data_IF_176548969507
#
_entry.id   IF_176548969507
#
_cell.length_a   1.000
_cell.length_b   1.000
_cell.length_c   1.000
_cell.angle_alpha   90.00
_cell.angle_beta   90.00
_cell.angle_gamma   90.00
#
_symmetry.space_group_name_H-M   'P 1'
#
loop_
_entity.id
_entity.type
_entity.pdbx_description
1 polymer ?
#
# COMPACT_ATOMS: atom_id res chain seq x y z
N UNK A 1 82.82 -31.58 23.75
CA UNK A 1 82.63 -31.60 22.58
C UNK A 1 81.39 -32.55 21.83
N UNK A 2 80.33 -31.99 21.57
CA UNK A 2 79.07 -32.58 20.94
C UNK A 2 79.49 -33.28 19.68
N UNK A 3 80.15 -34.75 19.05
CA UNK A 3 80.20 -34.74 17.61
C UNK A 3 78.67 -35.19 17.06
N UNK A 4 78.87 -34.25 15.90
CA UNK A 4 77.30 -34.17 15.05
C UNK A 4 77.62 -35.52 14.50
N UNK A 5 76.91 -36.16 14.59
CA UNK A 5 76.61 -37.72 13.05
C UNK A 5 76.04 -37.39 12.20
N UNK A 6 76.76 -37.39 10.91
CA UNK A 6 76.24 -37.60 9.69
C UNK A 6 75.67 -38.98 9.67
N UNK A 7 74.58 -39.36 9.02
CA UNK A 7 74.16 -41.00 8.65
C UNK A 7 73.81 -40.88 7.24
N UNK A 8 73.62 -41.75 6.62
CA UNK A 8 73.15 -42.13 4.91
C UNK A 8 72.01 -43.35 5.33
N UNK A 9 71.25 -43.10 4.41
CA UNK A 9 70.06 -43.84 3.83
C UNK A 9 69.57 -44.02 2.65
N UNK A 10 69.04 -45.20 2.05
CA UNK A 10 69.28 -45.30 1.04
C UNK A 10 67.23 -44.73 0.49
N UNK A 11 67.50 -43.61 -0.50
CA UNK A 11 66.15 -43.26 -0.92
C UNK A 11 65.31 -44.04 -1.55
N UNK A 12 64.02 -43.97 -1.56
CA UNK A 12 63.33 -44.29 -2.42
C UNK A 12 63.21 -44.85 -4.16
N UNK A 13 64.53 -44.18 -4.44
CA UNK A 13 65.31 -44.50 -5.75
C UNK A 13 66.28 -45.15 -5.68
N UNK A 14 66.38 -45.61 -4.55
CA UNK A 14 68.03 -46.38 -4.48
C UNK A 14 68.96 -45.64 -4.34
N UNK A 15 69.10 -44.51 -4.18
CA UNK A 15 70.11 -43.35 -4.06
C UNK A 15 70.67 -43.42 -2.51
N UNK A 16 71.79 -43.41 -2.01
CA UNK A 16 72.25 -43.24 -0.54
C UNK A 16 72.60 -41.80 -0.83
N UNK A 17 71.57 -41.37 0.03
CA UNK A 17 71.83 -40.12 0.38
C UNK A 17 72.47 -39.70 2.52
N UNK A 18 73.07 -38.42 2.72
CA UNK A 18 73.98 -38.16 3.41
C UNK A 18 73.27 -37.30 4.64
N UNK A 19 72.52 -37.71 5.26
CA UNK A 19 71.75 -36.13 6.13
C UNK A 19 72.02 -36.16 8.16
N UNK A 20 71.88 -34.86 8.23
CA UNK A 20 72.21 -34.48 9.97
C UNK A 20 71.13 -34.98 10.30
N UNK A 21 70.85 -36.14 11.29
CA UNK A 21 69.33 -36.12 11.60
C UNK A 21 68.30 -35.28 12.71
N UNK A 22 69.46 -34.10 13.26
CA UNK A 22 69.20 -33.26 14.05
C UNK A 22 68.85 -32.09 13.24
N UNK A 23 69.20 -31.62 12.47
CA UNK A 23 69.10 -30.51 11.12
C UNK A 23 67.55 -30.82 10.19
N UNK A 24 67.42 -32.55 10.06
CA UNK A 24 66.49 -33.10 9.24
C UNK A 24 65.11 -32.49 10.69
N UNK A 25 65.14 -33.01 11.62
CA UNK A 25 64.48 -32.96 12.29
C UNK A 25 63.81 -31.42 12.94
N UNK A 26 64.70 -30.28 12.87
CA UNK A 26 64.55 -29.13 12.79
C UNK A 26 63.57 -28.28 11.99
N UNK A 27 64.30 -28.87 10.58
CA UNK A 27 63.22 -28.51 9.12
C UNK A 27 61.89 -28.85 9.41
N UNK A 28 61.55 -29.62 10.08
CA UNK A 28 60.17 -30.67 10.14
C UNK A 28 59.97 -30.28 10.94
N UNK A 29 60.11 -29.89 12.32
CA UNK A 29 59.51 -28.86 13.59
C UNK A 29 58.89 -27.83 12.83
N UNK A 30 59.84 -27.03 12.25
CA UNK A 30 59.75 -25.60 11.54
C UNK A 30 58.89 -25.67 10.16
N UNK A 31 58.56 -26.93 9.67
CA UNK A 31 57.19 -26.88 8.64
C UNK A 31 55.94 -27.16 9.68
N UNK A 32 56.06 -27.93 10.16
CA UNK A 32 54.72 -27.93 10.88
C UNK A 32 54.38 -27.06 11.67
N UNK A 33 55.33 -26.32 12.24
CA UNK A 33 54.94 -24.63 13.27
C UNK A 33 54.15 -23.86 12.19
N UNK A 34 54.80 -23.79 11.20
CA UNK A 34 54.75 -23.16 10.13
C UNK A 34 52.67 -23.53 9.12
N UNK A 35 52.76 -24.96 8.93
CA UNK A 35 51.40 -25.70 8.57
C UNK A 35 50.35 -24.92 10.11
N UNK A 36 50.89 -25.60 10.96
CA UNK A 36 50.09 -25.23 12.19
C UNK A 36 49.32 -23.80 11.95
N UNK A 37 50.47 -22.82 12.22
CA UNK A 37 50.24 -21.19 12.10
C UNK A 37 49.42 -21.11 10.51
N UNK A 38 49.27 -21.34 9.82
CA UNK A 38 48.17 -21.25 8.23
C UNK A 38 46.96 -22.12 8.52
N UNK A 39 47.12 -23.35 9.41
CA UNK A 39 45.50 -23.99 10.14
C UNK A 39 44.69 -22.88 10.89
N UNK A 40 45.36 -22.50 12.21
CA UNK A 40 44.97 -21.30 13.07
C UNK A 40 44.38 -19.99 12.41
N UNK A 41 45.11 -19.39 11.00
CA UNK A 41 44.58 -18.38 10.71
C UNK A 41 43.77 -19.03 9.57
N UNK A 42 42.92 -20.18 9.39
CA UNK A 42 41.80 -20.11 8.65
C UNK A 42 40.36 -20.17 9.10
N UNK A 43 40.60 -19.60 10.44
CA UNK A 43 39.41 -19.23 11.17
C UNK A 43 39.24 -17.37 11.10
N UNK A 44 40.13 -16.85 10.73
CA UNK A 44 40.14 -15.30 10.00
C UNK A 44 39.47 -15.55 8.72
N UNK A 45 39.42 -16.45 7.91
CA UNK A 45 38.81 -16.59 6.19
C UNK A 45 37.62 -16.62 6.23
N UNK A 46 36.71 -15.78 5.83
CA UNK A 46 35.38 -16.35 5.03
C UNK A 46 35.28 -17.44 4.25
N UNK A 47 34.55 -18.50 5.47
CA UNK A 47 33.79 -19.80 5.15
C UNK A 47 32.57 -19.35 3.55
N UNK A 48 32.79 -20.55 2.92
CA UNK A 48 32.09 -20.61 2.00
C UNK A 48 30.59 -20.41 2.26
N UNK A 49 30.63 -20.85 3.54
CA UNK A 49 28.63 -20.32 3.92
C UNK A 49 28.58 -18.87 4.30
N UNK A 50 29.53 -18.29 4.50
CA UNK A 50 29.84 -16.63 4.82
C UNK A 50 29.67 -15.91 3.18
N UNK A 51 30.30 -16.43 2.28
CA UNK A 51 30.78 -15.58 0.92
C UNK A 51 28.71 -15.93 0.25
N UNK A 52 28.30 -17.79 0.67
CA UNK A 52 27.11 -17.44 0.54
C UNK A 52 25.73 -16.45 0.88
N UNK A 53 25.83 -16.31 2.04
CA UNK A 53 24.96 -15.39 2.89
C UNK A 53 25.52 -13.91 2.34
N UNK A 54 26.35 -13.97 1.88
CA UNK A 54 26.80 -12.08 1.69
C UNK A 54 26.13 -12.38 -0.09
N UNK A 55 26.71 -13.10 -0.60
CA UNK A 55 25.92 -12.95 -1.74
C UNK A 55 24.14 -13.52 -1.81
N UNK A 56 23.29 -13.12 -0.83
CA UNK A 56 22.45 -13.46 -0.57
C UNK A 56 21.86 -12.22 -0.24
N UNK A 57 22.64 -11.52 0.21
CA UNK A 57 22.46 -10.07 0.39
C UNK A 57 21.20 -9.20 -0.37
N UNK A 58 20.29 -8.55 0.08
CA UNK A 58 19.59 -7.81 -0.84
C UNK A 58 20.44 -6.58 -1.61
N UNK A 59 20.30 -6.50 -2.90
CA UNK A 59 20.49 -5.56 -4.15
C UNK A 59 19.87 -4.01 -3.52
N UNK A 60 21.11 -2.93 -3.79
CA UNK A 60 20.24 -1.34 -3.85
C UNK A 60 19.12 -1.57 -4.74
N UNK A 61 19.33 -2.01 -6.03
CA UNK A 61 18.26 -2.57 -7.05
C UNK A 61 16.52 -3.29 -6.34
N UNK A 62 16.97 -4.46 -6.00
CA UNK A 62 15.88 -5.17 -5.49
C UNK A 62 15.04 -4.48 -4.56
N UNK A 63 16.10 -3.84 -3.57
CA UNK A 63 15.18 -2.65 -2.63
C UNK A 63 14.41 -1.30 -3.07
N UNK A 64 15.57 -0.80 -4.19
CA UNK A 64 14.15 -0.17 -4.99
C UNK A 64 13.11 -0.31 -5.09
N UNK A 65 13.00 -2.04 -6.08
CA UNK A 65 12.11 -2.19 -7.00
C UNK A 65 10.77 -2.62 -5.65
N UNK A 66 11.57 -2.71 -4.71
CA UNK A 66 10.43 -3.21 -3.57
C UNK A 66 9.68 -2.12 -3.22
N UNK A 67 10.48 -0.69 -3.28
CA UNK A 67 10.46 0.65 -2.84
C UNK A 67 8.96 1.37 -3.66
N UNK A 68 9.20 0.53 -5.02
CA UNK A 68 8.65 1.36 -6.29
C UNK A 68 7.40 0.73 -6.16
N UNK A 69 7.32 -0.67 -5.64
CA UNK A 69 6.53 -1.65 -5.43
C UNK A 69 5.57 -1.10 -4.76
N UNK A 70 5.50 -0.79 -3.05
CA UNK A 70 5.25 -0.01 -1.91
C UNK A 70 4.61 1.29 -2.76
N UNK A 71 4.68 1.94 -3.34
CA UNK A 71 4.93 3.30 -3.36
C UNK A 71 3.62 3.61 -4.70
N UNK A 72 3.49 2.24 -5.48
CA UNK A 72 2.52 1.93 -6.75
C UNK A 72 1.33 1.44 -6.07
N UNK A 73 1.40 0.31 -4.98
CA UNK A 73 0.42 -0.05 -4.18
C UNK A 73 -0.61 1.28 -3.67
N UNK A 74 0.48 1.98 -2.59
CA UNK A 74 -0.21 3.04 -2.00
C UNK A 74 -0.31 3.96 -3.21
N UNK A 75 -0.72 4.17 -4.13
CA UNK A 75 -1.12 5.17 -4.86
C UNK A 75 -2.40 4.24 -5.65
N UNK A 76 -2.24 3.26 -5.99
CA UNK A 76 -3.37 2.69 -6.22
C UNK A 76 -4.52 2.34 -5.26
N UNK A 77 -4.09 1.97 -4.20
CA UNK A 77 -4.91 2.30 -2.66
C UNK A 77 -5.60 3.90 -3.00
N UNK A 78 -4.94 4.39 -2.61
CA UNK A 78 -5.75 6.09 -2.48
C UNK A 78 -7.10 5.99 -3.45
N UNK A 79 -6.14 6.07 -4.87
CA UNK A 79 -6.93 7.00 -6.22
C UNK A 79 -8.08 5.78 -6.47
N UNK A 80 -8.04 4.47 -5.43
CA UNK A 80 -9.47 3.47 -5.63
C UNK A 80 -10.09 4.03 -4.45
N UNK A 81 -9.70 4.85 -2.91
CA UNK A 81 -10.40 4.95 -2.10
C UNK A 81 -11.31 6.26 -2.06
N UNK A 82 -10.38 7.13 -2.96
CA UNK A 82 -11.40 8.19 -3.15
C UNK A 82 -12.11 8.53 -4.32
N UNK A 83 -12.17 7.09 -4.79
CA UNK A 83 -13.16 7.69 -6.34
C UNK A 83 -14.54 7.37 -5.99
N UNK A 84 -14.74 8.74 -6.80
CA UNK A 84 -16.41 8.79 -6.64
C UNK A 84 -17.06 8.34 -7.78
N UNK A 85 -17.96 7.45 -6.90
CA UNK A 85 -19.34 6.62 -8.80
C UNK A 85 -20.81 7.80 -8.34
N UNK A 86 -21.16 8.16 -9.56
CA UNK A 86 -22.25 8.93 -9.97
C UNK A 86 -23.14 7.43 -9.58
N UNK A 87 -24.19 7.85 -8.97
CA UNK A 87 -25.67 6.92 -8.48
C UNK A 87 -26.74 7.49 -9.17
N UNK A 88 -26.75 8.83 -9.52
CA UNK A 88 -27.41 9.24 -10.33
C UNK A 88 -27.16 10.55 -11.01
N UNK A 89 -27.68 10.96 -12.58
CA UNK A 89 -27.51 11.76 -13.10
C UNK A 89 -29.13 12.19 -13.84
N UNK A 90 -29.50 13.58 -13.32
CA UNK A 90 -30.63 13.64 -13.89
C UNK A 90 -31.40 15.25 -13.47
N UNK A 91 -32.80 15.14 -13.60
CA UNK A 91 -33.24 16.34 -13.23
C UNK A 91 -34.54 15.88 -12.89
N UNK A 92 -34.57 15.51 -11.77
CA UNK A 92 -35.92 15.22 -10.79
C UNK A 92 -36.57 16.12 -9.08
N UNK A 93 -37.59 16.26 -8.85
CA UNK A 93 -37.89 16.60 -7.65
C UNK A 93 -37.64 15.60 -6.82
N UNK A 94 -36.81 14.29 -7.12
CA UNK A 94 -36.13 13.27 -6.10
C UNK A 94 -37.20 12.63 -5.29
N UNK A 95 -38.30 12.22 -5.45
CA UNK A 95 -39.32 12.20 -4.79
C UNK A 95 -39.59 10.39 -3.73
N UNK A 96 -40.27 10.13 -3.04
CA UNK A 96 -40.12 9.09 -2.04
C UNK A 96 -39.77 7.86 -3.09
N UNK A 97 -40.36 7.67 -4.00
CA UNK A 97 -40.34 6.51 -5.63
C UNK A 97 -38.68 6.94 -5.92
N UNK A 98 -37.86 7.76 -5.96
CA UNK A 98 -36.31 7.76 -6.07
C UNK A 98 -35.61 7.24 -4.92
N UNK A 99 -35.22 5.55 -5.06
CA UNK A 99 -34.51 5.18 -4.48
C UNK A 99 -33.15 4.75 -5.02
N UNK A 100 -32.07 4.94 -5.00
CA UNK A 100 -31.02 4.40 -5.34
C UNK A 100 -29.97 3.74 -4.07
N UNK A 101 -29.28 2.71 -4.92
CA UNK A 101 -28.56 1.69 -3.69
C UNK A 101 -27.39 1.83 -4.44
N UNK A 102 -26.24 1.65 -3.64
CA UNK A 102 -25.13 0.83 -3.52
C UNK A 102 -24.45 -0.18 -2.55
N UNK A 103 -23.20 -0.57 -2.52
CA UNK A 103 -22.51 -1.70 -2.26
C UNK A 103 -22.31 -0.54 -0.82
N UNK A 104 -22.35 -1.05 0.45
CA UNK A 104 -21.65 -0.53 1.75
C UNK A 104 -20.19 -0.13 1.56
N UNK A 105 -19.38 -0.76 1.01
CA UNK A 105 -17.63 0.13 0.36
C UNK A 105 -17.73 0.61 0.13
N UNK A 106 -19.04 1.04 -0.65
CA UNK A 106 -18.89 2.47 -1.71
C UNK A 106 -19.20 3.80 -1.06
N UNK A 107 -19.70 3.71 0.65
CA UNK A 107 -19.16 4.61 1.44
C UNK A 107 -18.19 4.97 2.22
N UNK A 108 -17.14 5.31 1.76
CA UNK A 108 -15.92 5.49 2.13
C UNK A 108 -15.92 6.65 3.15
N UNK A 109 -16.66 7.90 2.20
CA UNK A 109 -16.81 9.61 3.16
C UNK A 109 -17.79 10.11 3.49
N UNK A 110 -18.79 9.95 2.60
CA UNK A 110 -20.25 10.52 2.59
C UNK A 110 -20.62 10.55 0.97
N UNK A 111 -22.22 11.14 0.83
CA UNK A 111 -22.21 11.44 -0.51
C UNK A 111 -22.51 12.92 -0.88
N UNK A 112 -22.36 13.37 -1.94
CA UNK A 112 -22.47 14.38 -2.45
C UNK A 112 -23.87 14.48 -3.26
N UNK A 113 -24.67 15.67 -3.14
CA UNK A 113 -26.08 15.94 -3.96
C UNK A 113 -26.07 17.65 -4.06
N UNK A 114 -25.96 17.33 -5.48
CA UNK A 114 -26.05 19.06 -6.24
C UNK A 114 -27.82 18.40 -6.55
N UNK A 115 -28.06 19.63 -6.11
CA UNK A 115 -29.66 20.36 -6.34
C UNK A 115 -29.44 21.74 -7.46
N UNK A 116 -30.26 21.97 -8.40
CA UNK A 116 -30.41 23.16 -9.22
C UNK A 116 -31.74 23.64 -9.32
N UNK A 117 -31.69 24.72 -9.66
CA UNK A 117 -33.18 25.46 -10.28
C UNK A 117 -34.07 24.33 -11.27
N UNK A 118 -35.27 24.71 -10.98
CA UNK A 118 -36.37 23.61 -11.89
C UNK A 118 -37.35 24.49 -12.02
N UNK A 119 -38.12 24.53 -13.33
CA UNK A 119 -39.38 24.85 -13.43
C UNK A 119 -40.40 24.07 -13.85
N UNK A 120 -41.30 23.53 -13.58
CA UNK A 120 -42.32 22.86 -14.38
C UNK A 120 -42.71 22.93 -15.71
N UNK A 121 -42.36 21.91 -16.57
CA UNK A 121 -42.75 21.85 -17.87
C UNK A 121 -42.16 22.11 -18.87
N UNK A 122 -40.71 22.53 -18.00
CA UNK A 122 -39.23 23.12 -18.63
C UNK A 122 -38.68 22.44 -18.77
N UNK A 123 -38.43 22.07 -16.96
CA UNK A 123 -37.30 20.88 -16.35
C UNK A 123 -36.23 21.79 -15.53
N UNK A 124 -34.87 21.04 -15.80
CA UNK A 124 -33.85 21.87 -14.82
C UNK A 124 -33.53 23.52 -15.63
N UNK A 125 -33.07 24.34 -15.20
CA UNK A 125 -32.79 25.63 -15.24
C UNK A 125 -31.19 25.99 -15.83
N UNK A 126 -30.32 25.07 -15.40
CA UNK A 126 -29.16 25.10 -15.67
C UNK A 126 -28.14 26.59 -14.64
N UNK A 127 -29.10 26.48 -13.42
CA UNK A 127 -28.67 27.89 -12.64
C UNK A 127 -28.89 27.64 -11.19
N UNK A 128 -28.56 28.38 -10.51
CA UNK A 128 -28.97 28.12 -8.79
C UNK A 128 -28.36 26.78 -8.42
N UNK A 129 -27.36 26.40 -8.53
CA UNK A 129 -26.91 25.19 -7.94
C UNK A 129 -26.17 25.18 -6.54
N UNK A 130 -26.52 24.28 -5.56
CA UNK A 130 -26.22 24.41 -4.38
C UNK A 130 -25.47 22.62 -4.14
N UNK A 131 -24.62 22.81 -3.79
CA UNK A 131 -23.92 21.05 -3.62
C UNK A 131 -23.87 21.02 -1.87
N UNK A 132 -24.07 20.01 -1.52
CA UNK A 132 -23.94 19.57 -0.58
C UNK A 132 -23.21 17.98 -0.26
N UNK A 133 -22.07 18.23 0.53
CA UNK A 133 -21.55 16.82 1.32
C UNK A 133 -22.15 16.14 3.05
N UNK A 134 -22.70 14.81 2.05
CA UNK A 134 -23.06 14.46 3.54
C UNK A 134 -21.66 13.41 3.64
N UNK A 135 -21.35 13.58 5.22
CA UNK A 135 -20.66 12.57 5.92
C UNK A 135 -20.68 11.55 6.41
N UNK A 136 -20.19 10.44 6.12
CA UNK A 136 -20.40 9.13 6.17
C UNK A 136 -20.85 9.09 7.57
N UNK A 137 -20.13 9.55 8.69
CA UNK A 137 -19.95 9.57 10.10
C UNK A 137 -21.59 10.24 10.38
N UNK A 138 -21.67 11.28 9.57
CA UNK A 138 -23.40 11.72 10.08
C UNK A 138 -24.08 10.61 9.52
N UNK A 139 -24.04 10.09 8.39
CA UNK A 139 -25.04 9.26 7.55
C UNK A 139 -25.37 7.75 8.79
N UNK A 140 -24.12 7.26 9.44
CA UNK A 140 -23.88 5.78 9.93
C UNK A 140 -24.79 6.65 11.80
N UNK A 141 -24.54 7.79 11.48
CA UNK A 141 -25.06 8.39 13.49
C UNK A 141 -27.06 8.49 12.95
N UNK A 142 -27.42 8.70 12.00
CA UNK A 142 -28.68 9.16 11.51
C UNK A 142 -29.50 8.19 10.56
N UNK A 143 -29.24 7.13 10.76
CA UNK A 143 -29.86 6.12 9.48
C UNK A 143 -31.26 6.09 9.12
N UNK A 144 -31.17 6.70 7.47
CA UNK A 144 -33.22 6.88 7.34
C UNK A 144 -33.63 7.98 7.58
N UNK A 145 -32.94 9.20 8.29
CA UNK A 145 -33.68 10.02 9.09
C UNK A 145 -34.00 11.19 8.05
N UNK A 146 -34.87 12.33 8.05
CA UNK A 146 -34.90 13.13 6.80
C UNK A 146 -33.60 14.19 7.41
N UNK A 147 -33.17 14.66 5.80
CA UNK A 147 -32.03 15.62 5.80
C UNK A 147 -32.20 16.86 4.85
N UNK A 148 -32.37 17.76 5.20
CA UNK A 148 -32.92 19.39 4.76
C UNK A 148 -31.31 19.96 4.24
N UNK A 149 -31.81 19.56 2.89
CA UNK A 149 -31.00 20.52 1.40
C UNK A 149 -31.96 21.49 1.41
N UNK A 150 -30.88 22.75 2.56
CA UNK A 150 -31.79 24.25 2.07
C UNK A 150 -31.22 24.63 0.98
N UNK A 151 -31.78 25.20 0.49
CA UNK A 151 -31.82 26.70 -0.66
C UNK A 151 -31.43 27.88 0.01
N UNK A 152 -30.82 28.85 -0.64
CA UNK A 152 -31.01 30.26 0.08
C UNK A 152 -31.81 31.15 -0.30
N UNK A 153 -32.96 30.48 -0.99
CA UNK A 153 -33.68 31.77 -1.54
C UNK A 153 -34.74 31.81 -0.21
N UNK A 154 -35.27 33.30 -0.44
CA UNK A 154 -36.12 33.84 0.56
C UNK A 154 -37.38 33.00 1.14
N UNK A 155 -37.93 32.25 0.35
CA UNK A 155 -39.14 31.13 0.14
C UNK A 155 -38.98 29.65 1.63
N UNK A 156 -37.36 29.44 1.58
CA UNK A 156 -37.36 28.69 2.45
C UNK A 156 -37.48 27.32 1.85
N UNK A 157 -37.44 27.22 0.56
CA UNK A 157 -37.17 25.74 -0.57
C UNK A 157 -35.94 25.03 -0.21
N UNK A 158 -36.42 23.82 0.05
CA UNK A 158 -35.61 22.76 0.23
C UNK A 158 -35.67 21.48 -0.37
N UNK A 159 -34.61 20.58 -0.29
CA UNK A 159 -35.19 18.97 -0.52
C UNK A 159 -34.97 18.45 0.51
N UNK A 160 -35.93 17.65 0.71
CA UNK A 160 -35.36 16.12 1.82
C UNK A 160 -35.14 15.14 0.93
N UNK A 161 -33.97 14.81 1.49
CA UNK A 161 -33.49 13.42 1.58
C UNK A 161 -33.29 12.22 2.46
N UNK A 162 -33.11 10.94 2.31
CA UNK A 162 -33.02 10.08 3.44
C UNK A 162 -31.95 9.09 2.98
N UNK A 163 -30.75 9.34 3.55
CA UNK A 163 -29.51 8.05 3.84
C UNK A 163 -29.22 7.05 4.49
N UNK A 164 -28.87 5.80 4.29
CA UNK A 164 -28.48 5.14 4.95
C UNK A 164 -27.05 4.70 4.33
N UNK A 165 -26.18 3.71 4.83
CA UNK A 165 -25.15 3.39 4.68
C UNK A 165 -24.90 2.52 3.06
N UNK A 166 -26.16 2.40 2.90
CA UNK A 166 -26.29 1.66 1.42
C UNK A 166 -27.68 1.85 0.37
N UNK A 167 -28.05 3.10 0.64
CA UNK A 167 -29.32 4.01 0.45
C UNK A 167 -29.30 5.27 0.66
N UNK A 168 -29.82 6.13 -1.32
CA UNK A 168 -30.59 7.39 -0.90
C UNK A 168 -31.69 7.42 -1.21
N UNK A 169 -33.11 8.01 -0.59
CA UNK A 169 -33.89 8.05 -0.88
C UNK A 169 -34.57 9.49 -1.12
N UNK A 170 -35.42 9.45 -1.90
CA UNK A 170 -36.22 11.52 -1.63
C UNK A 170 -37.51 10.98 -0.79
N UNK A 171 -38.45 12.15 -1.16
CA UNK A 171 -39.83 12.22 -0.36
C UNK A 171 -40.45 13.36 -0.74
N UNK A 172 -41.70 12.96 -0.79
CA UNK A 172 -43.00 13.11 -1.88
C UNK A 172 -42.91 15.15 -1.38
N UNK A 173 -42.95 15.31 -0.42
CA UNK A 173 -42.50 16.65 0.16
C UNK A 173 -41.72 17.58 -1.09
N UNK A 174 -40.96 16.91 -1.75
CA UNK A 174 -40.05 17.81 -2.83
C UNK A 174 -40.91 18.57 -4.19
N UNK A 175 -42.11 17.93 -4.38
CA UNK A 175 -42.80 18.34 -5.69
C UNK A 175 -44.21 19.49 -4.74
N UNK A 176 -43.73 19.91 -3.50
CA UNK A 176 -44.56 20.87 -2.77
C UNK A 176 -43.85 21.96 -3.40
N UNK A 177 -44.76 23.01 -3.10
CA UNK A 177 -44.44 24.53 -3.30
C UNK A 177 -43.90 25.04 -1.90
N UNK A 178 -42.40 25.76 -2.00
CA UNK A 178 -41.64 26.16 -2.89
C UNK A 178 -40.57 24.49 -3.06
N UNK A 179 -40.47 24.28 -2.62
CA UNK A 179 -39.31 22.79 -2.72
C UNK A 179 -39.26 22.35 -4.20
N UNK A 180 -40.58 22.52 -5.26
CA UNK A 180 -40.59 22.35 -6.61
C UNK A 180 -39.78 23.07 -7.27
N UNK A 181 -39.46 24.45 -6.85
CA UNK A 181 -38.73 25.33 -7.69
C UNK A 181 -37.21 25.15 -7.98
N UNK A 182 -36.84 23.63 -7.19
CA UNK A 182 -35.74 22.83 -7.53
C UNK A 182 -35.57 21.38 -7.87
N UNK A 183 -34.50 21.08 -7.94
CA UNK A 183 -34.42 19.73 -8.76
C UNK A 183 -32.92 19.11 -8.10
N UNK A 184 -32.79 18.07 -7.51
CA UNK A 184 -31.76 17.16 -7.31
C UNK A 184 -31.14 16.58 -9.09
N UNK A 185 -30.16 17.28 -9.00
CA UNK A 185 -29.26 17.02 -10.71
C UNK A 185 -28.16 15.76 -10.65
N UNK A 186 -27.37 15.41 -9.41
CA UNK A 186 -26.68 14.51 -9.31
C UNK A 186 -26.25 14.11 -7.88
N UNK A 187 -26.11 12.80 -7.82
CA UNK A 187 -25.55 11.92 -6.68
C UNK A 187 -24.59 11.59 -7.05
N UNK A 188 -23.33 11.54 -6.13
CA UNK A 188 -22.42 10.55 -5.89
C UNK A 188 -21.95 10.40 -4.74
N UNK A 189 -21.86 9.13 -4.72
CA UNK A 189 -21.15 8.46 -3.15
C UNK A 189 -20.03 7.85 -3.68
N UNK A 190 -19.35 8.56 -2.11
CA UNK A 190 -17.80 8.33 -1.80
C UNK A 190 -17.06 7.42 -0.85
#
# INVERSE_FOLDING_TARGET
>A
MTKVVQMAEKNSSGVVETFYPMAHAEGVEGLRDAVIGVIMDQTSLVSAAEKASWNTKETTTGAQAKADAALLAAKAFTDAYFKEKNIWDGATYFLSSHTFTWNAEDLKQGVFVEIQRYLVGTGALGYGYHVFFIPKKFILKNPNKAYYLMTTDTAGAKKTIRLTSTTITGDDSNSDSPHNAYCVSNVFVI
#
